data_IF_172527632728
#
_entry.id   IF_172527632728
#
_cell.length_a   1.000
_cell.length_b   1.000
_cell.length_c   1.000
_cell.angle_alpha   90.00
_cell.angle_beta   90.00
_cell.angle_gamma   90.00
#
_symmetry.space_group_name_H-M   'P 1'
#
loop_
_entity.id
_entity.type
_entity.pdbx_description
1 polymer ?
#
# COMPACT_ATOMS: atom_id res chain seq x y z
N UNK A 1 11.13 34.72 16.03
CA UNK A 1 10.89 33.58 14.95
C UNK A 1 9.56 33.27 13.88
N UNK A 2 9.88 33.63 13.08
CA UNK A 2 8.72 33.17 12.04
C UNK A 2 8.82 32.14 11.49
N UNK A 3 7.96 31.00 12.13
CA UNK A 3 8.06 29.58 12.38
C UNK A 3 6.93 29.55 10.78
N UNK A 4 7.72 29.71 9.32
CA UNK A 4 6.79 29.19 8.41
C UNK A 4 6.08 28.04 8.67
N UNK A 5 5.06 28.01 8.03
CA UNK A 5 3.88 27.09 7.89
C UNK A 5 4.41 26.01 7.21
N UNK A 6 4.67 24.45 7.57
CA UNK A 6 5.28 23.76 7.23
C UNK A 6 4.22 23.49 5.92
N UNK A 7 4.98 23.38 4.76
CA UNK A 7 4.27 22.81 3.38
C UNK A 7 3.20 21.54 4.03
N UNK A 8 1.96 22.22 3.70
CA UNK A 8 0.78 20.57 3.86
C UNK A 8 0.87 19.26 3.41
N UNK A 9 1.21 18.49 4.43
CA UNK A 9 1.83 16.97 3.95
C UNK A 9 1.17 16.79 2.44
N UNK A 10 2.29 16.18 1.61
CA UNK A 10 1.73 15.47 -0.02
C UNK A 10 0.57 14.69 0.46
N UNK A 11 -0.89 14.64 0.16
CA UNK A 11 -1.33 13.42 0.34
C UNK A 11 -1.20 12.48 -0.54
N UNK A 12 -0.93 11.21 0.26
CA UNK A 12 -0.90 10.36 -0.53
C UNK A 12 -2.07 9.69 -0.97
N UNK A 13 -3.00 10.50 -1.51
CA UNK A 13 -4.15 9.72 -1.99
C UNK A 13 -4.56 8.54 -3.07
N UNK A 14 -3.56 8.44 -3.81
CA UNK A 14 -3.39 7.34 -4.57
C UNK A 14 -2.64 6.18 -3.13
N UNK A 15 -1.75 5.89 -3.07
CA UNK A 15 -1.24 4.92 -2.00
C UNK A 15 -2.14 4.69 -1.18
N UNK A 16 -3.21 5.97 -0.73
CA UNK A 16 -4.00 5.35 0.72
C UNK A 16 -5.27 4.55 -0.09
N UNK A 17 -5.91 5.16 -1.24
CA UNK A 17 -6.83 4.77 -2.43
C UNK A 17 -6.59 3.07 -2.42
N UNK A 18 -5.39 2.48 -2.48
CA UNK A 18 -5.10 1.29 -3.16
C UNK A 18 -5.96 0.34 -2.26
N UNK A 19 -6.07 -0.85 -2.63
CA UNK A 19 -6.36 -1.82 -2.09
C UNK A 19 -5.50 -3.09 -1.62
N UNK A 20 -5.31 -3.52 -0.70
CA UNK A 20 -4.65 -4.81 -0.66
C UNK A 20 -5.60 -5.61 -0.06
N UNK A 21 -5.53 -6.50 -1.02
CA UNK A 21 -6.61 -8.09 -1.12
C UNK A 21 -6.03 -9.32 -0.69
N UNK A 22 -4.39 -9.26 -0.60
CA UNK A 22 -3.92 -10.28 0.54
C UNK A 22 -1.86 -10.16 0.25
N UNK A 23 -1.74 -10.81 0.55
CA UNK A 23 -0.50 -11.04 0.33
C UNK A 23 0.07 -12.33 0.52
N UNK A 24 1.17 -12.64 -0.33
CA UNK A 24 1.68 -14.10 -0.43
C UNK A 24 3.40 -14.43 -0.47
N UNK A 25 3.76 -15.44 -0.27
CA UNK A 25 5.19 -15.49 -0.31
C UNK A 25 5.12 -16.65 -1.50
N UNK A 26 5.94 -16.66 -2.70
CA UNK A 26 6.32 -17.30 -3.54
C UNK A 26 7.97 -17.50 -3.50
N UNK A 27 8.04 -18.69 -2.97
CA UNK A 27 9.16 -19.43 -2.90
C UNK A 27 10.13 -18.72 -1.53
N UNK A 28 11.27 -17.86 -2.14
CA UNK A 28 11.30 -17.11 -0.54
C UNK A 28 11.37 -15.37 -0.64
N UNK A 29 10.28 -14.80 -1.92
CA UNK A 29 9.52 -13.59 -2.51
C UNK A 29 8.29 -13.22 -1.81
N UNK A 30 8.28 -12.63 -0.79
CA UNK A 30 7.23 -11.54 -0.83
C UNK A 30 6.23 -10.76 -1.83
N UNK A 31 5.30 -10.99 -1.85
CA UNK A 31 4.27 -10.59 -2.88
C UNK A 31 3.00 -10.26 -2.52
N UNK A 32 2.63 -8.88 -2.84
CA UNK A 32 0.61 -8.13 -2.26
C UNK A 32 0.55 -8.49 -3.73
N UNK A 33 -0.84 -8.59 -3.58
CA UNK A 33 -2.16 -8.51 -4.58
C UNK A 33 -2.76 -7.46 -4.24
N UNK A 34 -2.31 -6.28 -5.14
CA UNK A 34 -3.33 -5.41 -4.93
C UNK A 34 -3.91 -4.59 -6.24
N UNK A 35 -4.53 -3.96 -5.96
CA UNK A 35 -5.54 -2.89 -6.81
C UNK A 35 -5.58 -1.62 -6.76
N UNK A 36 -5.11 -0.91 -7.73
CA UNK A 36 -4.76 0.77 -7.39
C UNK A 36 -5.73 0.81 -7.82
N UNK A 37 -6.22 2.13 -7.28
CA UNK A 37 -7.84 2.98 -8.10
C UNK A 37 -7.81 3.48 -9.15
N UNK A 38 -6.48 3.81 -9.46
CA UNK A 38 -6.30 4.36 -11.36
C UNK A 38 -6.42 3.09 -12.48
N UNK A 39 -6.44 1.82 -11.83
CA UNK A 39 -6.08 0.63 -12.76
C UNK A 39 -7.42 -0.46 -12.44
N UNK A 40 -7.53 -0.96 -13.44
CA UNK A 40 -9.20 -1.62 -13.61
C UNK A 40 -8.73 -3.29 -13.30
N UNK A 41 -7.52 -3.70 -13.39
CA UNK A 41 -6.78 -4.92 -13.00
C UNK A 41 -6.34 -4.99 -11.71
N UNK A 42 -6.42 -6.16 -10.73
CA UNK A 42 -5.39 -6.85 -9.43
C UNK A 42 -4.13 -6.73 -10.10
N UNK A 43 -3.17 -6.19 -9.29
CA UNK A 43 -1.85 -7.44 -9.61
C UNK A 43 -1.24 -7.75 -8.75
N UNK A 44 -0.20 -8.89 -9.12
CA UNK A 44 1.11 -9.06 -8.04
C UNK A 44 2.03 -8.06 -8.48
N UNK A 45 2.85 -7.15 -6.79
CA UNK A 45 3.70 -6.72 -6.81
C UNK A 45 4.69 -7.31 -5.87
N UNK A 46 5.87 -6.93 -5.83
CA UNK A 46 6.82 -7.10 -4.62
C UNK A 46 7.75 -5.83 -4.52
N UNK A 47 8.52 -5.61 -3.44
CA UNK A 47 9.20 -4.93 -2.90
C UNK A 47 10.09 -4.21 -4.24
N UNK A 48 10.36 -2.92 -4.67
CA UNK A 48 10.62 -2.11 -5.69
C UNK A 48 9.91 -2.06 -6.78
N UNK A 49 8.54 -2.61 -6.63
CA UNK A 49 7.64 -2.27 -7.76
C UNK A 49 6.98 -1.08 -7.94
N UNK A 50 6.47 -0.78 -9.05
CA UNK A 50 5.34 1.01 -9.06
C UNK A 50 3.71 0.85 -9.40
N UNK A 51 2.92 1.32 -8.71
CA UNK A 51 1.77 1.00 -9.21
C UNK A 51 1.55 2.88 -9.64
N UNK A 52 0.12 2.75 -10.21
CA UNK A 52 -0.16 4.38 -10.65
C UNK A 52 0.47 4.62 -11.79
N UNK A 53 0.84 4.13 -13.03
CA UNK A 53 1.86 4.62 -13.57
C UNK A 53 3.45 5.24 -13.52
N UNK A 54 3.79 4.29 -12.25
CA UNK A 54 5.07 5.11 -10.94
C UNK A 54 4.67 6.39 -10.24
N UNK A 55 3.74 6.49 -9.91
CA UNK A 55 3.66 7.31 -8.97
C UNK A 55 3.36 7.08 -7.49
N UNK A 56 3.37 5.88 -7.48
CA UNK A 56 3.33 5.42 -6.09
C UNK A 56 4.29 3.72 -6.05
N UNK A 57 5.31 3.55 -5.26
CA UNK A 57 6.32 2.56 -4.66
C UNK A 57 5.91 1.96 -3.67
N UNK A 58 6.33 0.50 -4.39
CA UNK A 58 6.22 -0.61 -3.00
C UNK A 58 7.47 -0.77 -2.59
N UNK A 59 7.80 0.41 -1.27
CA UNK A 59 9.17 -0.28 -0.44
C UNK A 59 8.90 -1.35 -0.26
N UNK A 60 8.25 -1.60 0.78
CA UNK A 60 8.41 -3.02 1.71
C UNK A 60 7.10 -3.76 1.68
N UNK A 61 6.92 -5.20 1.63
CA UNK A 61 6.43 -5.87 1.76
C UNK A 61 6.95 -7.46 2.98
N UNK A 62 6.23 -6.91 4.45
CA UNK A 62 6.25 -7.57 5.27
C UNK A 62 5.42 -8.61 5.76
N UNK A 63 5.49 -9.96 6.00
CA UNK A 63 4.82 -10.86 6.60
C UNK A 63 5.38 -11.17 7.78
N UNK A 64 4.35 -10.68 8.32
CA UNK A 64 4.56 -11.09 10.12
C UNK A 64 3.76 -11.81 10.74
N UNK A 65 4.80 -13.05 10.81
CA UNK A 65 3.54 -14.15 11.65
C UNK A 65 2.71 -14.80 10.68
N UNK A 66 1.62 -15.10 11.11
CA UNK A 66 0.21 -15.47 10.33
C UNK A 66 -0.82 -15.16 10.29
N UNK A 67 -1.00 -13.83 11.49
CA UNK A 67 -2.24 -12.68 11.80
C UNK A 67 -2.41 -11.22 10.76
N UNK A 68 -1.11 -10.46 10.60
CA UNK A 68 -1.25 -9.52 10.43
C UNK A 68 0.27 -8.67 9.26
N UNK A 69 -0.08 -9.55 7.52
CA UNK A 69 0.98 -9.01 6.36
C UNK A 69 0.58 -7.40 6.37
N UNK A 70 1.85 -6.44 6.45
CA UNK A 70 1.52 -5.24 5.69
C UNK A 70 2.25 -4.82 4.74
N UNK A 71 1.64 -3.77 3.86
CA UNK A 71 2.75 -3.38 2.76
C UNK A 71 2.94 -1.82 3.00
N UNK A 72 4.54 -1.50 2.44
CA UNK A 72 4.71 0.01 2.98
C UNK A 72 4.46 0.71 1.69
N UNK A 73 4.01 1.08 1.12
CA UNK A 73 3.52 2.19 -0.36
C UNK A 73 4.60 3.64 -0.11
N UNK A 74 5.14 4.10 -1.29
CA UNK A 74 5.40 5.25 -0.72
C UNK A 74 4.58 6.16 -1.81
N UNK A 75 4.30 7.45 -1.83
CA UNK A 75 3.95 8.49 -3.02
C UNK A 75 4.38 9.84 -2.52
N UNK A 76 5.37 9.86 -3.36
CA UNK A 76 5.77 11.64 -3.52
C UNK A 76 6.37 11.90 -2.17
N UNK A 77 7.35 10.58 -1.44
CA UNK A 77 8.29 10.84 -0.44
C UNK A 77 7.49 10.63 0.72
N UNK A 78 6.43 10.54 0.69
CA UNK A 78 5.62 10.21 1.31
C UNK A 78 5.13 8.61 2.06
N UNK A 79 5.41 7.91 3.01
CA UNK A 79 4.70 6.20 3.65
C UNK A 79 3.79 6.54 3.88
N UNK A 80 2.93 5.44 3.18
CA UNK A 80 1.83 5.16 4.05
C UNK A 80 2.22 3.20 3.95
N UNK A 81 1.29 2.80 5.28
CA UNK A 81 1.26 1.83 5.89
C UNK A 81 0.07 1.42 5.08
N UNK A 82 -0.28 0.04 4.29
CA UNK A 82 -1.57 -0.82 4.56
C UNK A 82 -1.48 -2.05 4.54
N UNK A 83 -2.23 -2.36 5.50
CA UNK A 83 -2.84 -3.68 5.73
C UNK A 83 -3.71 -4.59 5.10
N UNK A 84 -3.34 -5.87 4.87
CA UNK A 84 -4.19 -6.39 3.97
C UNK A 84 -6.02 -5.93 4.75
N UNK A 85 -6.76 -5.71 3.49
CA UNK A 85 -8.26 -5.52 3.82
C UNK A 85 -8.58 -7.11 4.16
N UNK A 86 -8.74 -7.59 5.70
CA UNK A 86 -9.60 -8.63 6.02
C UNK A 86 -11.04 -7.86 5.73
N UNK A 87 -11.26 -9.09 4.41
CA UNK A 87 -12.93 -8.17 4.19
C UNK A 87 -13.46 -7.80 5.77
N UNK A 88 -13.95 -6.72 5.67
CA UNK A 88 -14.55 -6.14 6.53
C UNK A 88 -15.66 -6.93 6.80
N UNK A 89 -16.07 -7.61 7.73
CA UNK A 89 -17.31 -8.49 8.11
C UNK A 89 -18.41 -7.17 7.75
N UNK A 90 -19.02 -6.90 6.83
CA UNK A 90 -19.77 -6.17 6.83
C UNK A 90 -20.92 -7.00 7.12
N UNK A 91 -21.00 -7.01 8.73
CA UNK A 91 -22.45 -7.76 9.13
C UNK A 91 -22.90 -5.87 9.51
N UNK A 92 -23.44 -5.18 8.23
CA UNK A 92 -23.99 -4.66 8.86
C UNK A 92 -25.74 -5.34 9.30
N UNK A 93 -25.30 -4.51 10.58
CA UNK A 93 -26.95 -5.20 11.51
C UNK A 93 -27.93 -3.65 11.38
#
# INVERSE_FOLDING_TARGET
IVQSPLPPPFSPDLAQAVLVSGVLRVGSVANAIIKAPDESAVRYVREGDRLANGQVLVKRIEIVGISEPFVVLEQSGVEVIKMIEKGTDKVAS
#
